data_IF_260196988657
#
_entry.id   IF_260196988657
#
_cell.length_a   1.000
_cell.length_b   1.000
_cell.length_c   1.000
_cell.angle_alpha   90.00
_cell.angle_beta   90.00
_cell.angle_gamma   90.00
#
_symmetry.space_group_name_H-M   'P 1'
#
loop_
_entity.id
_entity.type
_entity.pdbx_description
1 polymer ?
#
# COMPACT_ATOMS: atom_id res chain seq x y z
N UNK A 1 26.24 12.75 57.26
CA UNK A 1 26.45 12.58 55.75
C UNK A 1 24.97 11.85 55.32
N UNK A 2 23.84 12.67 54.98
CA UNK A 2 22.68 11.27 54.26
C UNK A 2 23.21 11.23 52.92
N UNK A 3 23.22 10.03 52.58
CA UNK A 3 23.31 9.84 50.53
C UNK A 3 21.96 9.68 50.56
N UNK A 4 21.36 10.87 49.40
CA UNK A 4 20.63 10.46 48.71
C UNK A 4 20.45 9.82 47.90
N UNK A 5 19.90 8.50 47.62
CA UNK A 5 19.49 7.69 46.56
C UNK A 5 18.33 8.23 45.46
N UNK A 6 19.66 8.87 44.34
CA UNK A 6 18.51 9.42 43.64
C UNK A 6 17.53 8.08 42.56
N UNK A 7 16.51 7.35 42.88
CA UNK A 7 15.97 6.19 41.94
C UNK A 7 15.45 6.59 40.64
N UNK A 8 15.90 6.80 39.69
CA UNK A 8 15.82 7.00 38.63
C UNK A 8 14.84 5.73 37.87
N UNK A 9 13.30 6.01 38.22
CA UNK A 9 12.58 5.30 37.32
C UNK A 9 11.85 5.01 35.61
N UNK A 10 13.19 4.43 35.34
CA UNK A 10 12.98 4.02 33.98
C UNK A 10 11.51 3.87 33.71
N UNK A 11 11.32 4.56 33.04
CA UNK A 11 9.26 4.34 32.49
C UNK A 11 9.85 3.41 31.04
N UNK A 12 9.76 1.71 31.34
CA UNK A 12 9.52 1.60 30.15
C UNK A 12 8.47 1.49 29.16
N UNK A 13 7.84 2.52 28.62
CA UNK A 13 6.72 2.99 27.78
C UNK A 13 6.73 1.39 27.23
N UNK A 14 5.44 0.48 27.85
CA UNK A 14 4.87 -0.56 26.54
C UNK A 14 4.91 -0.25 25.47
N UNK A 15 5.46 0.09 24.39
CA UNK A 15 5.10 -0.09 23.06
C UNK A 15 3.83 -0.83 22.87
N UNK A 16 2.17 -0.76 23.12
CA UNK A 16 1.37 -1.19 22.44
C UNK A 16 1.62 -1.69 20.99
N UNK A 17 1.75 -2.65 20.73
CA UNK A 17 1.89 -2.91 19.18
C UNK A 17 0.33 -2.18 18.83
N UNK A 18 1.05 -1.45 17.39
CA UNK A 18 -0.57 -0.08 16.75
C UNK A 18 -0.91 -1.69 15.93
N UNK A 19 -2.42 -1.80 16.27
CA UNK A 19 -3.12 -3.21 15.55
C UNK A 19 -3.66 -2.42 14.78
N UNK A 20 -3.13 -1.97 13.23
CA UNK A 20 -3.91 -2.54 12.05
C UNK A 20 -3.86 -3.68 11.38
N UNK A 21 -5.11 -3.99 11.08
CA UNK A 21 -5.87 -4.97 10.14
C UNK A 21 -7.24 -4.28 9.71
N UNK A 22 -7.10 -4.36 8.44
CA UNK A 22 -7.94 -4.45 7.46
C UNK A 22 -8.56 -5.64 6.89
N UNK A 23 -9.48 -6.22 7.75
CA UNK A 23 -9.87 -7.68 7.06
C UNK A 23 -10.87 -7.90 6.30
N UNK A 24 -10.58 -8.61 5.02
CA UNK A 24 -11.32 -8.94 3.89
C UNK A 24 -12.95 -8.41 3.76
N UNK A 25 -13.59 -7.64 3.12
CA UNK A 25 -15.13 -7.88 2.73
C UNK A 25 -15.30 -8.02 2.01
N UNK A 26 -16.69 -9.22 2.17
CA UNK A 26 -17.52 -10.14 1.03
C UNK A 26 -18.38 -9.48 0.60
N UNK A 27 -19.00 -9.03 -0.32
CA UNK A 27 -20.24 -8.16 -0.81
C UNK A 27 -20.42 -8.46 -2.59
N UNK A 28 -21.63 -8.98 -2.86
CA UNK A 28 -22.11 -8.94 -4.09
C UNK A 28 -22.66 -7.69 -4.87
N UNK A 29 -22.18 -7.21 -5.83
CA UNK A 29 -22.49 -6.39 -6.71
C UNK A 29 -23.94 -6.48 -6.62
N UNK A 30 -24.81 -5.11 -6.55
CA UNK A 30 -25.92 -4.52 -6.25
C UNK A 30 -26.48 -4.85 -7.74
N UNK A 31 -25.92 -3.73 -8.17
CA UNK A 31 -26.03 -2.71 -10.07
C UNK A 31 -24.72 -2.49 -10.33
N UNK A 32 -24.77 -3.17 -11.66
CA UNK A 32 -23.35 -2.44 -12.71
C UNK A 32 -23.53 -1.52 -13.33
N UNK A 33 -23.30 -0.03 -13.64
CA UNK A 33 -23.52 0.78 -14.16
C UNK A 33 -22.62 0.81 -15.69
N UNK A 34 -23.23 1.40 -16.42
CA UNK A 34 -22.67 1.57 -18.00
C UNK A 34 -21.47 2.90 -18.10
N UNK A 35 -21.25 3.21 -16.95
CA UNK A 35 -20.34 4.49 -16.41
C UNK A 35 -18.82 3.69 -16.08
N UNK A 36 -18.51 2.28 -15.69
CA UNK A 36 -17.85 1.37 -15.26
C UNK A 36 -17.73 1.23 -13.35
N UNK A 37 -18.75 1.56 -13.52
CA UNK A 37 -18.95 1.77 -12.06
C UNK A 37 -19.87 0.97 -11.75
N UNK A 38 -19.98 0.34 -9.97
CA UNK A 38 -21.03 -0.40 -9.38
C UNK A 38 -21.42 -0.05 -7.67
N UNK A 39 -22.54 -0.18 -7.61
CA UNK A 39 -23.20 0.06 -6.37
C UNK A 39 -23.12 -1.70 -5.32
N UNK A 40 -22.83 -1.19 -4.16
CA UNK A 40 -22.33 -2.87 -3.42
C UNK A 40 -23.20 -1.98 -1.47
N UNK A 41 -23.44 -3.21 -0.90
CA UNK A 41 -24.00 -2.75 0.64
C UNK A 41 -22.27 -2.07 1.24
N UNK A 42 -22.80 -1.01 2.10
CA UNK A 42 -21.49 -0.36 2.75
C UNK A 42 -21.55 -1.67 4.10
N UNK A 43 -20.19 -1.23 4.70
CA UNK A 43 -19.76 -1.60 5.59
C UNK A 43 -18.86 -0.43 6.52
N UNK A 44 -18.89 -0.40 7.94
CA UNK A 44 -17.97 0.54 8.68
C UNK A 44 -16.13 -0.02 8.09
N UNK A 45 -16.08 -1.84 7.80
CA UNK A 45 -14.80 -1.92 7.13
C UNK A 45 -14.49 -1.22 6.01
N UNK A 46 -15.18 -1.21 5.18
CA UNK A 46 -14.81 -0.71 3.93
C UNK A 46 -14.17 0.91 4.21
N UNK A 47 -13.11 1.71 3.49
CA UNK A 47 -12.67 2.86 3.34
C UNK A 47 -12.55 3.03 1.65
N UNK A 48 -13.05 4.61 1.66
CA UNK A 48 -12.86 5.12 0.59
C UNK A 48 -11.43 5.50 0.11
N UNK A 49 -11.23 4.98 -1.18
CA UNK A 49 -10.16 4.52 -1.82
C UNK A 49 -9.10 2.86 -1.25
N UNK A 50 -10.39 2.01 0.19
CA UNK A 50 -9.23 0.97 -0.73
C UNK A 50 -9.93 0.18 -1.73
N UNK A 51 -8.93 -1.04 -1.78
CA UNK A 51 -8.92 -1.30 -3.25
C UNK A 51 -9.58 -3.31 -3.67
N UNK A 52 -9.80 -3.94 -4.26
CA UNK A 52 -10.31 -5.27 -4.33
C UNK A 52 -10.67 -5.53 -5.59
N UNK A 53 -11.04 -7.17 -5.33
CA UNK A 53 -10.93 -8.04 -6.90
C UNK A 53 -12.42 -8.32 -6.71
N UNK A 54 -13.13 -8.43 -8.16
CA UNK A 54 -14.06 -8.82 -8.50
C UNK A 54 -14.09 -10.69 -8.75
N UNK A 55 -15.14 -11.47 -8.45
CA UNK A 55 -14.92 -12.62 -8.71
C UNK A 55 -16.55 -13.38 -9.16
N UNK A 56 -15.95 -13.29 -10.63
CA UNK A 56 -17.28 -14.19 -11.12
C UNK A 56 -17.23 -15.32 -11.02
N UNK A 57 -18.24 -16.48 -10.60
CA UNK A 57 -18.88 -17.91 -10.40
C UNK A 57 -18.79 -18.57 -11.93
N UNK A 58 -18.08 -19.65 -12.16
CA UNK A 58 -18.29 -20.52 -12.82
C UNK A 58 -18.39 -21.57 -13.21
N UNK A 59 -19.34 -22.03 -13.03
CA UNK A 59 -19.64 -23.19 -12.77
C UNK A 59 -19.03 -23.99 -10.86
N UNK A 60 -18.30 -24.47 -10.49
CA UNK A 60 -17.41 -25.07 -10.16
C UNK A 60 -16.74 -24.26 -9.10
N UNK A 61 -16.09 -23.22 -10.59
CA UNK A 61 -14.57 -22.53 -9.96
C UNK A 61 -15.14 -20.68 -9.92
N UNK A 62 -14.44 -20.14 -9.35
CA UNK A 62 -14.22 -18.74 -9.40
C UNK A 62 -12.66 -18.28 -10.20
N UNK A 63 -13.22 -17.06 -11.24
CA UNK A 63 -12.23 -16.30 -11.29
C UNK A 63 -12.02 -14.91 -10.97
N UNK A 64 -11.10 -14.24 -10.96
CA UNK A 64 -11.07 -13.01 -10.74
C UNK A 64 -10.61 -12.25 -12.15
N UNK A 65 -12.17 -11.40 -12.33
CA UNK A 65 -12.54 -11.09 -13.77
C UNK A 65 -12.26 -9.49 -13.54
N UNK A 66 -11.71 -8.54 -12.26
CA UNK A 66 -11.40 -7.37 -12.68
C UNK A 66 -11.27 -7.02 -10.95
N UNK A 67 -10.57 -5.63 -11.03
CA UNK A 67 -10.11 -5.15 -9.68
C UNK A 67 -11.38 -4.07 -9.59
N UNK A 68 -11.11 -3.06 -8.16
CA UNK A 68 -12.46 -2.63 -7.49
C UNK A 68 -11.36 -1.71 -7.06
N UNK A 69 -12.52 0.07 -6.98
CA UNK A 69 -11.98 0.71 -5.55
C UNK A 69 -12.96 1.64 -5.19
N UNK A 70 -13.05 1.48 -4.34
CA UNK A 70 -13.77 2.46 -3.49
C UNK A 70 -14.29 3.91 -3.67
N UNK A 71 -14.51 4.91 -4.35
CA UNK A 71 -15.17 5.78 -5.20
C UNK A 71 -15.45 7.04 -4.02
N UNK A 72 -16.85 6.10 -3.42
CA UNK A 72 -17.96 6.74 -2.60
C UNK A 72 -18.89 6.28 -1.93
N UNK A 73 -19.19 6.64 -0.67
CA UNK A 73 -20.31 6.19 0.54
C UNK A 73 -21.00 6.52 0.36
N UNK A 74 -22.35 6.42 0.81
CA UNK A 74 -23.89 6.95 1.01
C UNK A 74 -24.90 6.09 0.97
N UNK A 75 -25.56 6.75 2.38
CA UNK A 75 -27.06 5.80 2.65
C UNK A 75 -26.69 4.83 2.74
N UNK A 76 -25.73 3.64 3.86
CA UNK A 76 -25.60 2.14 3.64
C UNK A 76 -25.26 1.59 2.13
N UNK A 77 -25.01 2.59 1.48
CA UNK A 77 -24.50 1.52 -0.15
C UNK A 77 -22.67 2.47 -0.28
N UNK A 78 -21.81 1.66 -0.71
CA UNK A 78 -20.97 2.06 -1.27
C UNK A 78 -20.83 2.21 -2.70
N UNK A 79 -20.25 2.88 -3.51
CA UNK A 79 -19.86 3.15 -4.59
C UNK A 79 -18.73 2.41 -5.00
N UNK A 80 -18.38 1.61 -6.34
CA UNK A 80 -17.37 1.28 -6.98
C UNK A 80 -17.03 1.29 -8.11
N UNK A 81 -15.88 1.62 -8.35
CA UNK A 81 -15.27 1.74 -10.15
C UNK A 81 -14.79 0.61 -10.53
N UNK A 82 -14.42 -0.04 -11.41
CA UNK A 82 -13.84 -1.54 -12.07
C UNK A 82 -12.40 -0.51 -12.84
N UNK A 83 -11.86 -1.72 -12.43
CA UNK A 83 -10.37 -1.45 -12.98
C UNK A 83 -9.91 -2.33 -13.60
N UNK A 84 -8.68 -2.54 -14.43
CA UNK A 84 -8.00 -3.94 -14.56
C UNK A 84 -7.49 -4.74 -14.08
N UNK A 85 -7.54 -5.71 -13.57
CA UNK A 85 -6.58 -6.74 -12.60
C UNK A 85 -5.29 -7.03 -13.33
N UNK A 86 -4.48 -6.51 -12.90
CA UNK A 86 -3.25 -7.01 -13.39
C UNK A 86 -1.89 -7.25 -11.70
N UNK A 87 -2.24 -8.02 -10.64
CA UNK A 87 -1.90 -8.33 -10.40
C UNK A 87 -1.26 -10.15 -10.46
N UNK A 88 -0.08 -9.67 -10.55
CA UNK A 88 0.92 -11.05 -11.06
C UNK A 88 0.80 -11.52 -12.84
N UNK A 89 0.22 -10.50 -13.51
CA UNK A 89 0.14 -10.54 -14.56
C UNK A 89 0.68 -11.47 -15.57
N UNK A 90 0.63 -12.47 -16.20
CA UNK A 90 0.99 -13.50 -17.35
C UNK A 90 0.80 -13.23 -18.48
N UNK A 91 1.57 -12.52 -19.27
CA UNK A 91 0.96 -12.36 -20.43
C UNK A 91 1.01 -13.69 -21.58
N UNK A 92 0.96 -14.87 -21.36
CA UNK A 92 0.55 -15.99 -22.13
C UNK A 92 -0.52 -16.68 -21.78
N UNK A 93 -1.26 -16.20 -20.62
CA UNK A 93 -2.72 -16.69 -20.14
C UNK A 93 -3.57 -15.69 -20.75
N UNK A 94 -5.00 -16.52 -20.96
CA UNK A 94 -6.16 -15.97 -21.30
C UNK A 94 -6.66 -15.33 -20.56
N UNK A 95 -6.76 -13.71 -20.89
CA UNK A 95 -7.73 -13.30 -20.28
C UNK A 95 -9.38 -13.79 -19.87
N UNK A 96 -9.92 -13.97 -18.88
CA UNK A 96 -11.52 -13.92 -18.78
C UNK A 96 -12.02 -13.63 -19.59
N UNK A 97 -12.06 -12.51 -20.46
CA UNK A 97 -12.98 -11.71 -21.05
C UNK A 97 -14.69 -11.25 -20.88
N UNK A 98 -14.45 -11.23 -19.63
CA UNK A 98 -16.18 -11.24 -18.83
C UNK A 98 -15.89 -9.95 -18.17
N UNK A 99 -17.34 -9.31 -18.67
CA UNK A 99 -17.03 -8.45 -17.47
C UNK A 99 -17.80 -8.10 -16.25
N UNK A 100 -17.76 -8.15 -15.50
CA UNK A 100 -18.46 -7.63 -13.94
C UNK A 100 -20.23 -7.97 -14.48
N UNK A 101 -20.97 -8.43 -13.72
CA UNK A 101 -22.12 -8.18 -13.56
C UNK A 101 -22.70 -8.21 -12.22
N UNK A 102 -24.06 -8.04 -12.12
CA UNK A 102 -25.03 -8.05 -10.78
C UNK A 102 -24.98 -9.52 -10.52
N UNK A 103 -24.78 -9.36 -8.99
CA UNK A 103 -24.79 -10.80 -8.44
C UNK A 103 -22.78 -11.44 -8.14
N UNK A 104 -22.14 -10.90 -8.79
CA UNK A 104 -20.69 -10.89 -8.89
C UNK A 104 -19.93 -10.58 -7.45
N UNK A 105 -19.35 -11.45 -6.66
CA UNK A 105 -18.59 -11.24 -5.41
C UNK A 105 -17.47 -10.21 -5.55
N UNK A 106 -17.58 -9.04 -4.91
CA UNK A 106 -16.19 -8.04 -4.47
C UNK A 106 -15.78 -8.73 -3.13
N UNK A 107 -14.45 -8.71 -3.43
CA UNK A 107 -13.55 -8.33 -2.06
C UNK A 107 -12.86 -7.53 -2.24
N UNK A 108 -13.01 -6.45 -0.69
CA UNK A 108 -12.48 -5.42 -0.28
C UNK A 108 -10.98 -5.59 0.27
N UNK A 109 -10.28 -4.94 0.34
CA UNK A 109 -9.24 -4.71 1.57
C UNK A 109 -8.41 -6.49 0.79
N UNK A 110 -8.70 -6.33 -0.23
CA UNK A 110 -7.34 -7.84 -0.85
C UNK A 110 -6.64 -7.93 -0.50
N UNK A 111 -5.59 -8.86 0.05
CA UNK A 111 -4.34 -8.94 0.30
C UNK A 111 -3.45 -7.68 1.08
N UNK A 112 -4.40 -7.26 2.17
CA UNK A 112 -3.82 -6.12 2.71
C UNK A 112 -3.52 -6.42 3.92
N UNK A 113 -3.13 -7.85 4.09
CA UNK A 113 -2.30 -8.74 5.00
C UNK A 113 -0.66 -8.44 4.18
N UNK A 114 -0.63 -7.99 3.18
CA UNK A 114 0.71 -7.88 2.38
C UNK A 114 0.78 -6.25 1.81
N UNK A 115 2.42 -5.89 2.48
CA UNK A 115 2.62 -4.48 2.01
C UNK A 115 4.14 -4.11 1.57
N UNK A 116 3.81 -3.45 0.67
CA UNK A 116 5.52 -2.87 0.69
C UNK A 116 6.17 -1.72 1.73
N UNK A 117 7.16 -1.70 1.56
CA UNK A 117 7.66 -0.82 2.88
C UNK A 117 8.99 0.20 2.43
N UNK A 118 8.45 1.18 2.52
CA UNK A 118 9.46 2.26 2.21
C UNK A 118 9.68 3.19 3.61
N UNK A 119 10.90 2.88 4.24
CA UNK A 119 11.69 3.49 5.40
C UNK A 119 12.82 4.47 5.04
N UNK A 120 13.37 5.51 5.84
CA UNK A 120 14.39 6.33 5.59
C UNK A 120 15.74 5.44 5.83
N UNK A 121 15.57 4.17 6.70
CA UNK A 121 16.84 3.81 7.35
C UNK A 121 16.60 2.37 8.03
N UNK A 122 17.42 1.77 8.26
CA UNK A 122 17.53 0.42 8.87
C UNK A 122 16.68 0.30 10.68
N UNK A 123 17.12 1.38 11.36
CA UNK A 123 16.19 1.26 12.45
C UNK A 123 14.89 1.45 12.98
N UNK A 124 14.77 2.31 12.08
CA UNK A 124 13.45 2.37 11.15
C UNK A 124 12.11 0.93 10.93
N UNK A 125 12.89 0.17 9.48
CA UNK A 125 12.77 -0.84 9.24
C UNK A 125 12.47 -2.20 10.21
N UNK A 126 13.33 -1.87 11.45
CA UNK A 126 13.48 -3.51 12.15
C UNK A 126 12.45 -2.57 13.32
N UNK A 127 12.01 -1.12 13.80
CA UNK A 127 10.96 -0.92 14.32
C UNK A 127 9.70 -1.26 13.95
N UNK A 128 9.17 -0.71 12.88
CA UNK A 128 7.86 -1.42 11.58
C UNK A 128 7.57 -2.83 11.71
N UNK A 129 8.97 -3.51 11.59
CA UNK A 129 8.77 -5.10 11.31
C UNK A 129 7.70 -5.52 13.16
N UNK A 130 9.31 -4.93 13.95
CA UNK A 130 8.32 -5.21 15.54
C UNK A 130 7.25 -4.90 15.87
N UNK A 131 6.75 -3.46 15.29
CA UNK A 131 5.04 -2.93 15.18
C UNK A 131 3.80 -3.62 14.69
N UNK A 132 4.33 -4.34 13.52
CA UNK A 132 2.97 -4.94 12.96
C UNK A 132 3.63 -6.71 12.65
N UNK A 133 3.24 -7.56 13.60
CA UNK A 133 4.01 -8.95 13.41
C UNK A 133 3.25 -9.64 12.48
N UNK A 134 1.70 -9.40 12.15
CA UNK A 134 1.09 -9.92 11.66
C UNK A 134 0.83 -9.24 10.35
N UNK A 135 1.23 -8.43 9.68
CA UNK A 135 1.89 -7.84 8.19
C UNK A 135 3.27 -8.28 7.88
N UNK A 136 2.61 -8.93 6.51
CA UNK A 136 3.81 -9.37 5.67
C UNK A 136 4.74 -8.12 4.69
N UNK A 137 5.38 -7.89 5.26
CA UNK A 137 5.89 -6.71 4.60
C UNK A 137 7.08 -7.33 3.66
N UNK A 138 6.94 -6.77 2.33
CA UNK A 138 8.11 -7.26 0.92
C UNK A 138 9.13 -6.53 1.34
N UNK A 139 9.97 -7.40 1.34
CA UNK A 139 11.69 -6.61 1.92
C UNK A 139 12.00 -5.41 0.46
N UNK A 140 12.39 -4.11 1.25
CA UNK A 140 12.84 -3.29 0.46
C UNK A 140 13.26 -3.19 -0.78
N UNK A 141 14.90 -4.73 -0.69
CA UNK A 141 15.63 -5.23 -1.52
C UNK A 141 14.59 -4.84 -2.86
N UNK A 142 13.38 -5.44 -2.93
CA UNK A 142 13.23 -6.12 -4.16
C UNK A 142 12.67 -4.45 -5.06
N UNK A 143 12.28 -3.64 -4.01
CA UNK A 143 11.92 -2.29 -4.95
C UNK A 143 13.18 -1.75 -5.48
N UNK A 144 14.11 -1.65 -4.34
CA UNK A 144 15.37 -1.49 -4.59
C UNK A 144 16.26 -1.73 -6.20
N UNK A 145 16.21 -3.40 -6.08
CA UNK A 145 16.62 -4.01 -7.26
C UNK A 145 15.53 -3.78 -8.33
N UNK A 146 14.46 -3.91 -8.32
CA UNK A 146 13.62 -2.94 -9.75
C UNK A 146 14.16 -1.46 -9.87
N UNK A 147 14.19 -0.73 -8.83
CA UNK A 147 14.65 1.18 -9.18
C UNK A 147 16.27 0.89 -9.77
N UNK A 148 16.91 0.03 -9.45
CA UNK A 148 18.61 -0.33 -9.93
C UNK A 148 18.97 -0.82 -11.33
N UNK A 149 17.19 -1.46 -11.71
CA UNK A 149 17.62 -1.93 -12.65
C UNK A 149 17.02 -1.03 -13.95
N UNK A 150 15.50 -0.63 -13.53
CA UNK A 150 15.15 0.53 -14.34
C UNK A 150 16.12 1.97 -14.49
N UNK A 151 17.15 2.16 -13.72
CA UNK A 151 18.08 3.09 -13.54
C UNK A 151 16.86 4.46 -12.72
N UNK A 152 16.53 4.22 -11.57
CA UNK A 152 15.33 5.05 -11.68
C UNK A 152 15.78 5.61 -9.75
N UNK A 153 16.60 6.27 -9.60
CA UNK A 153 16.89 7.30 -8.18
C UNK A 153 15.01 7.72 -7.60
N UNK A 154 14.96 7.90 -7.97
CA UNK A 154 13.06 8.80 -7.95
C UNK A 154 12.04 7.88 -7.88
N UNK A 155 11.48 7.24 -7.21
CA UNK A 155 10.19 6.13 -7.67
C UNK A 155 9.07 7.01 -7.64
N UNK A 156 8.12 6.71 -8.43
CA UNK A 156 6.71 7.21 -9.00
C UNK A 156 5.32 6.28 -7.81
N UNK A 157 4.38 7.30 -8.46
CA UNK A 157 3.54 6.22 -8.37
C UNK A 157 3.83 4.66 -8.82
N UNK A 158 3.61 4.85 -10.15
CA UNK A 158 3.40 3.94 -11.34
C UNK A 158 4.60 2.90 -11.14
N UNK A 159 5.74 3.15 -10.72
CA UNK A 159 6.52 2.55 -9.92
C UNK A 159 6.23 1.17 -8.70
N UNK A 160 5.91 2.08 -7.61
CA UNK A 160 5.03 1.25 -6.90
C UNK A 160 3.92 0.62 -6.92
N UNK A 161 3.26 0.83 -7.65
CA UNK A 161 2.12 0.36 -8.56
C UNK A 161 2.74 -0.92 -8.77
N UNK A 162 3.58 -1.16 -9.97
CA UNK A 162 4.11 -2.06 -10.91
C UNK A 162 4.75 -3.37 -9.35
N UNK A 163 5.76 -2.45 -8.32
CA UNK A 163 5.77 -3.76 -7.64
C UNK A 163 4.76 -4.23 -6.40
N UNK A 164 4.09 -3.62 -6.46
CA UNK A 164 2.65 -4.04 -5.70
C UNK A 164 1.79 -5.39 -6.25
N UNK A 165 2.00 -5.00 -7.48
CA UNK A 165 1.73 -5.88 -8.67
C UNK A 165 2.36 -7.21 -8.65
N UNK A 166 3.92 -6.92 -9.01
CA UNK A 166 4.55 -8.06 -8.93
C UNK A 166 4.91 -8.88 -7.59
N UNK A 167 4.65 -8.45 -6.38
CA UNK A 167 5.03 -8.84 -5.24
C UNK A 167 3.37 -9.02 -4.22
N UNK A 168 2.20 -8.76 -5.55
CA UNK A 168 1.29 -9.24 -4.38
C UNK A 168 0.86 -8.44 -3.25
N UNK A 169 1.03 -7.04 -3.15
CA UNK A 169 1.07 -6.52 -2.25
C UNK A 169 -0.30 -5.24 -2.49
N UNK A 170 -1.33 -5.69 -1.82
CA UNK A 170 -2.31 -4.55 -1.69
C UNK A 170 -1.75 -3.22 -0.69
N UNK A 171 -0.79 -2.72 0.34
CA UNK A 171 -0.69 -1.65 0.85
C UNK A 171 0.86 -1.49 0.49
N UNK A 172 1.16 -0.37 0.59
CA UNK A 172 2.29 0.24 0.94
C UNK A 172 2.51 0.88 2.03
N UNK A 173 3.63 0.70 3.05
CA UNK A 173 3.67 1.28 4.22
C UNK A 173 5.03 2.47 4.00
N UNK A 174 4.38 4.12 4.43
CA UNK A 174 5.68 4.82 4.15
C UNK A 174 5.69 5.74 5.54
N UNK A 175 7.41 5.57 6.04
CA UNK A 175 7.53 6.46 7.25
C UNK A 175 8.71 7.65 6.35
N UNK A 176 7.69 8.85 7.52
CA UNK A 176 8.44 9.82 7.38
C UNK A 176 8.64 10.47 8.44
N UNK A 177 9.31 11.72 8.45
CA UNK A 177 9.38 12.59 9.84
C UNK A 177 8.49 12.66 10.85
N UNK A 178 8.19 12.78 11.96
CA UNK A 178 7.18 12.64 12.84
C UNK A 178 5.24 12.26 12.42
N UNK A 179 5.73 11.53 10.88
CA UNK A 179 4.67 10.86 10.65
C UNK A 179 4.58 9.14 9.68
N UNK A 180 3.72 8.54 10.07
CA UNK A 180 3.60 7.44 8.86
C UNK A 180 2.34 6.74 8.46
N UNK A 181 2.56 6.01 7.14
CA UNK A 181 0.84 6.07 6.78
C UNK A 181 1.24 4.87 6.18
N UNK A 182 0.12 3.95 6.16
CA UNK A 182 -0.49 3.05 5.59
C UNK A 182 -1.24 3.49 4.08
N UNK A 183 -1.04 3.58 2.78
CA UNK A 183 -2.01 3.59 1.71
C UNK A 183 -2.79 2.58 1.33
N UNK A 184 -3.55 2.28 0.19
CA UNK A 184 -3.57 1.24 -0.50
C UNK A 184 -2.76 1.40 -1.97
N UNK A 185 -2.20 0.75 -2.88
CA UNK A 185 -0.88 0.01 -3.65
C UNK A 185 -1.18 0.77 -4.63
N UNK A 186 -2.81 1.23 -4.93
CA UNK A 186 -3.19 1.26 -6.33
C UNK A 186 -3.49 2.89 -6.55
N UNK A 187 -4.39 3.18 -5.14
CA UNK A 187 -5.15 4.48 -5.04
C UNK A 187 -4.44 5.27 -5.21
N UNK A 188 -3.23 4.92 -3.97
CA UNK A 188 -2.30 5.87 -3.28
C UNK A 188 -3.75 6.68 -2.32
N UNK A 189 -4.39 6.22 -1.21
CA UNK A 189 -4.96 6.96 -0.57
C UNK A 189 -4.66 6.62 0.39
N UNK A 190 -4.66 7.61 1.35
CA UNK A 190 -4.20 7.18 3.20
C UNK A 190 -5.67 6.57 3.54
N UNK A 191 -5.22 5.21 3.86
CA UNK A 191 -5.98 4.45 4.65
C UNK A 191 -6.15 4.59 6.28
N UNK A 192 -4.83 4.73 6.87
CA UNK A 192 -3.85 5.07 8.25
C UNK A 192 -2.98 5.79 8.52
N UNK A 193 -2.65 6.37 9.31
CA UNK A 193 -1.82 7.42 9.68
C UNK A 193 -1.61 7.36 11.15
N UNK A 194 -0.44 7.23 11.25
CA UNK A 194 0.21 7.21 12.91
C UNK A 194 1.24 8.26 13.02
N UNK A 195 1.22 9.13 14.22
CA UNK A 195 1.92 9.38 14.51
C UNK A 195 3.32 8.94 15.53
N UNK A 196 5.13 9.33 14.11
CA UNK A 196 5.99 9.05 14.67
C UNK A 196 6.96 9.66 15.54
N UNK A 197 8.01 9.78 15.91
CA UNK A 197 9.27 10.53 16.32
C UNK A 197 9.74 10.83 15.30
N UNK A 198 10.94 11.73 15.28
CA UNK A 198 11.93 12.41 14.42
C UNK A 198 12.76 11.59 13.52
N UNK A 199 12.88 11.61 12.31
CA UNK A 199 13.79 10.68 11.44
C UNK A 199 15.11 11.24 12.42
N UNK A 200 16.39 10.87 12.42
CA UNK A 200 17.71 11.29 12.97
C UNK A 200 18.30 11.05 11.60
N UNK A 201 18.43 10.16 10.58
CA UNK A 201 19.31 10.39 9.22
C UNK A 201 18.04 9.46 7.93
N UNK A 202 18.57 9.43 7.07
CA UNK A 202 17.94 9.51 5.67
C UNK A 202 18.65 9.13 4.78
N UNK A 203 18.74 7.85 4.07
CA UNK A 203 19.10 6.63 3.42
C UNK A 203 18.27 6.63 1.91
N UNK A 204 19.06 7.56 0.77
CA UNK A 204 17.51 7.84 -0.32
C UNK A 204 18.37 6.85 -1.51
N UNK A 205 17.25 6.35 -2.28
CA UNK A 205 15.33 6.57 -2.10
C UNK A 205 14.68 6.24 -0.89
N UNK A 206 15.55 5.63 -0.48
CA UNK A 206 14.95 4.94 1.01
C UNK A 206 15.79 3.34 1.33
N UNK A 207 15.61 2.94 2.63
CA UNK A 207 16.40 2.22 3.32
C UNK A 207 16.34 0.88 2.16
N UNK A 208 17.72 0.07 1.64
CA UNK A 208 17.72 -1.11 0.92
C UNK A 208 19.48 -1.25 1.07
N UNK A 209 19.73 -2.65 1.25
CA UNK A 209 20.51 -3.23 0.34
C UNK A 209 21.66 -3.03 -0.89
N UNK A 210 20.53 -2.73 -1.36
CA UNK A 210 20.95 -2.23 -2.68
C UNK A 210 21.36 -1.46 -3.13
N UNK A 211 23.36 -1.53 -3.52
CA UNK A 211 23.58 -0.63 -3.63
C UNK A 211 23.20 -0.01 -5.52
N UNK A 212 24.36 1.21 -5.70
CA UNK A 212 23.82 1.60 -7.03
C UNK A 212 22.56 1.54 -7.61
N UNK A 213 21.17 2.65 -7.02
CA UNK A 213 20.19 3.30 -7.39
C UNK A 213 20.45 4.28 -7.91
N UNK A 214 21.21 4.73 -9.37
CA UNK A 214 21.52 5.56 -9.91
C UNK A 214 21.14 5.91 -11.22
N UNK A 215 21.06 7.06 -12.15
CA UNK A 215 20.62 7.88 -13.35
C UNK A 215 21.72 7.12 -13.87
N UNK A 216 21.05 7.22 -15.71
CA UNK A 216 21.89 7.30 -16.22
C UNK A 216 21.98 8.66 -17.43
N UNK A 217 22.74 8.63 -18.60
CA UNK A 217 22.84 10.26 -18.73
C UNK A 217 22.29 10.37 -20.22
N UNK A 218 21.40 9.18 -20.62
CA UNK A 218 20.60 9.37 -21.72
C UNK A 218 19.00 9.42 -20.75
N UNK A 219 18.36 8.91 -19.24
CA UNK A 219 17.37 9.37 -18.70
C UNK A 219 16.89 10.68 -18.36
N UNK A 220 15.92 12.03 -19.43
CA UNK A 220 16.30 12.88 -18.96
C UNK A 220 15.62 13.63 -18.25
N UNK A 221 14.70 12.73 -16.66
CA UNK A 221 13.95 12.74 -15.81
C UNK A 221 14.02 11.88 -14.60
N UNK A 222 15.43 11.19 -14.50
CA UNK A 222 15.60 10.78 -13.20
C UNK A 222 16.98 11.42 -12.21
N UNK A 223 16.28 12.89 -11.84
CA UNK A 223 16.75 13.20 -11.10
C UNK A 223 16.82 12.61 -9.52
N UNK A 224 17.95 12.39 -8.96
CA UNK A 224 18.28 12.30 -7.20
C UNK A 224 16.52 12.61 -6.40
N UNK A 225 16.38 12.40 -5.71
CA UNK A 225 15.29 12.85 -4.08
C UNK A 225 16.59 13.38 -3.67
N UNK A 226 15.81 15.03 -3.58
CA UNK A 226 16.76 15.85 -2.49
C UNK A 226 16.06 15.85 -0.74
N UNK A 227 14.79 15.11 -0.77
CA UNK A 227 13.96 15.45 -0.14
C UNK A 227 13.19 14.67 0.00
N UNK A 228 13.71 13.47 0.99
CA UNK A 228 12.89 12.61 1.37
C UNK A 228 11.12 12.56 1.72
N UNK A 229 10.96 13.59 2.29
CA UNK A 229 9.82 13.84 3.16
C UNK A 229 8.82 14.20 1.64
N UNK A 230 9.37 14.82 1.59
CA UNK A 230 8.85 15.95 0.43
C UNK A 230 8.78 15.42 -0.88
N UNK A 231 9.50 14.52 -1.26
CA UNK A 231 9.39 13.51 -2.04
C UNK A 231 8.00 12.62 -1.94
N UNK A 232 8.18 11.60 -0.71
CA UNK A 232 7.34 10.83 -0.52
C UNK A 232 5.52 11.12 -0.06
N UNK A 233 5.58 12.22 0.39
CA UNK A 233 4.27 13.28 0.49
C UNK A 233 3.47 13.17 -0.34
N UNK A 234 4.27 13.68 -1.48
CA UNK A 234 3.84 14.29 -2.99
C UNK A 234 2.82 12.49 -3.64
N UNK A 235 3.32 11.70 -3.55
CA UNK A 235 2.93 10.45 -3.30
C UNK A 235 1.07 9.95 -3.09
N UNK A 236 0.90 10.94 -1.42
CA UNK A 236 -0.32 10.92 -1.41
C UNK A 236 -1.23 12.50 -1.58
N UNK A 237 -0.52 13.17 -2.41
CA UNK A 237 -1.45 14.43 -2.55
C UNK A 237 -2.52 14.12 -3.97
N UNK A 238 -3.80 14.88 -4.17
CA UNK A 238 -4.32 14.11 -5.08
C UNK A 238 -4.14 15.32 -6.36
N UNK A 239 -4.26 14.22 -7.34
CA UNK A 239 -4.08 14.73 -8.57
C UNK A 239 -5.37 15.51 -8.82
N UNK A 240 -4.58 17.26 -9.01
CA UNK A 240 -5.85 18.10 -9.49
C UNK A 240 -5.70 17.94 -10.87
#
# INVERSE_FOLDING_TARGET
MKRIIVILSLFFGFAFGADFSLNEYRTPLISVESDGTATIVDSPEILIGSSGVVLHKFDTDSSIIARVSVVSKNAGFAKVRFEVFDLLEQKDLPLPGIAPASGDIVVLNYLYNRSLIVVPNKEIYEEVLGAFPNMIFIHPDLVGAYLSYEYKPNPSRDDFRKMCAQSAAGLIFVAMDGRSVFADCQSFKVLKEFKTGEVEYYQLPFYTRVSDIDTVFWKLNSEHINNYDAHYEKLFEEDN
#
